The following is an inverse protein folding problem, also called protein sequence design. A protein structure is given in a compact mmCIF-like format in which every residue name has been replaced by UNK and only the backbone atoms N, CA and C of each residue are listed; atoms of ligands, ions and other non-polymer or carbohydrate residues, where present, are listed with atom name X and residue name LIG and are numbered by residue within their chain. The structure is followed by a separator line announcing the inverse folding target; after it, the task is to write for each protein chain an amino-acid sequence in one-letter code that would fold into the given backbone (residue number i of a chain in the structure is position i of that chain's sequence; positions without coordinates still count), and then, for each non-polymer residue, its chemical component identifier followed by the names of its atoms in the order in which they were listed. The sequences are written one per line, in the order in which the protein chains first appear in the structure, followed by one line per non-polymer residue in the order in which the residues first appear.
data_IF_308739900593
#
_entry.id   IF_308739900593
#
_cell.length_a   1.000
_cell.length_b   1.000
_cell.length_c   1.000
_cell.angle_alpha   90.00
_cell.angle_beta   90.00
_cell.angle_gamma   90.00
#
_symmetry.space_group_name_H-M   'P 1'
#
loop_
_entity.id
_entity.type
_entity.pdbx_description
1 polymer ?
#
# COMPACT_ATOMS: atom_id res chain seq x y z
N UNK A 1 2.06 -14.45 -2.37
CA UNK A 1 3.27 -14.84 -3.33
C UNK A 1 3.34 -13.03 -3.88
N UNK A 2 2.41 -12.34 -3.94
CA UNK A 2 2.45 -11.07 -4.39
C UNK A 2 2.95 -9.82 -3.26
N UNK A 3 2.14 -10.48 -1.95
CA UNK A 3 2.62 -9.88 -0.84
C UNK A 3 3.76 -9.74 -0.40
N UNK A 4 4.08 -11.56 -1.20
CA UNK A 4 5.70 -11.25 -0.28
C UNK A 4 6.28 -11.01 -1.33
N UNK A 5 6.33 -10.71 -2.06
CA UNK A 5 7.29 -9.44 -3.25
C UNK A 5 7.45 -8.50 -2.84
N UNK A 6 6.27 -7.61 -2.34
CA UNK A 6 6.30 -6.42 -1.66
C UNK A 6 6.96 -5.90 -0.30
N UNK A 7 6.94 -7.10 0.15
CA UNK A 7 7.25 -7.04 1.64
C UNK A 7 9.23 -7.78 1.49
N UNK A 8 9.72 -8.38 0.41
CA UNK A 8 11.21 -8.46 0.55
C UNK A 8 11.96 -7.59 0.13
N UNK A 9 11.06 -6.44 -0.35
CA UNK A 9 11.64 -4.86 -1.35
C UNK A 9 12.85 -5.45 -2.56
N UNK A 10 12.80 -6.98 -2.78
CA UNK A 10 12.98 -7.58 -4.22
C UNK A 10 13.25 -6.42 -5.02
N UNK A 11 14.06 -5.94 -6.00
CA UNK A 11 14.30 -5.21 -6.68
C UNK A 11 13.52 -5.94 -8.17
N UNK A 12 14.28 -7.44 -8.26
CA UNK A 12 14.32 -7.84 -9.10
C UNK A 12 12.55 -8.79 -9.46
N UNK A 13 11.98 -8.81 -8.19
CA UNK A 13 10.79 -9.41 -8.15
C UNK A 13 9.61 -8.33 -8.88
N UNK A 14 10.00 -7.11 -8.51
CA UNK A 14 9.10 -5.72 -8.35
C UNK A 14 9.27 -5.39 -9.59
N UNK A 15 10.62 -5.35 -10.54
CA UNK A 15 10.65 -5.02 -12.02
C UNK A 15 10.16 -6.84 -12.81
N UNK A 16 10.15 -7.35 -12.32
CA UNK A 16 9.69 -8.55 -13.61
C UNK A 16 8.27 -8.98 -13.17
N UNK A 17 7.48 -8.24 -11.78
CA UNK A 17 6.13 -8.10 -11.83
C UNK A 17 4.99 -6.91 -12.14
N UNK A 18 6.13 -6.12 -12.62
CA UNK A 18 5.44 -4.38 -12.44
C UNK A 18 4.11 -4.00 -13.44
N UNK A 19 4.07 -5.18 -14.57
CA UNK A 19 3.63 -5.03 -15.64
C UNK A 19 2.21 -5.97 -14.47
N UNK A 20 2.24 -6.83 -14.35
CA UNK A 20 1.25 -7.73 -14.06
C UNK A 20 0.58 -6.87 -12.63
N UNK A 21 1.29 -6.09 -11.80
CA UNK A 21 1.13 -5.49 -10.86
C UNK A 21 -0.43 -4.07 -11.54
N UNK A 22 0.57 -3.69 -11.81
CA UNK A 22 0.21 -2.42 -13.07
C UNK A 22 -1.38 -2.85 -13.35
N UNK A 23 -1.22 -3.78 -13.66
CA UNK A 23 -2.83 -4.72 -14.51
C UNK A 23 -3.46 -5.08 -13.36
N UNK A 24 -3.05 -5.32 -12.22
CA UNK A 24 -3.93 -5.25 -11.14
C UNK A 24 -4.54 -4.28 -10.42
N UNK A 25 -3.52 -3.35 -10.17
CA UNK A 25 -4.24 -1.94 -10.26
C UNK A 25 -5.03 -1.25 -11.36
N UNK A 26 -4.68 -1.65 -12.51
CA UNK A 26 -6.51 -1.23 -13.22
C UNK A 26 -7.35 -1.99 -13.53
N UNK A 27 -7.32 -3.01 -13.02
CA UNK A 27 -8.45 -3.64 -12.49
C UNK A 27 -9.18 -3.45 -11.51
N UNK A 28 -8.37 -3.20 -9.64
CA UNK A 28 -9.11 -2.54 -8.97
C UNK A 28 -9.28 -1.11 -9.31
N UNK A 29 -8.60 -0.36 -9.81
CA UNK A 29 -9.68 1.23 -10.37
C UNK A 29 -10.92 1.18 -11.12
N UNK A 30 -11.09 0.18 -12.15
CA UNK A 30 -12.49 0.03 -12.67
C UNK A 30 -13.35 -0.36 -11.57
N UNK A 31 -13.19 -1.55 -10.77
CA UNK A 31 -13.82 -1.95 -9.58
C UNK A 31 -14.33 -1.07 -8.47
N UNK A 32 -13.70 0.51 -8.31
CA UNK A 32 -13.56 1.14 -7.06
C UNK A 32 -14.51 2.04 -8.20
N UNK A 33 -14.69 2.54 -9.38
CA UNK A 33 -14.90 3.03 -10.36
C UNK A 33 -16.71 3.02 -10.16
N UNK A 34 -16.61 1.63 -10.21
CA UNK A 34 -18.35 0.75 -10.50
C UNK A 34 -18.94 1.27 -8.75
N UNK A 35 -18.03 0.80 -7.91
CA UNK A 35 -18.60 0.95 -6.43
C UNK A 35 -19.13 2.88 -6.55
N UNK A 36 -18.39 3.66 -6.77
CA UNK A 36 -18.66 4.69 -6.38
C UNK A 36 -19.63 5.08 -7.75
N UNK A 37 -19.92 4.77 -8.43
CA UNK A 37 -21.08 5.24 -9.76
C UNK A 37 -22.44 4.34 -9.46
N UNK A 38 -22.24 3.07 -8.28
CA UNK A 38 -23.44 2.32 -7.41
C UNK A 38 -23.98 3.39 -6.68
N UNK A 39 -23.48 4.88 -6.20
CA UNK A 39 -23.67 5.67 -5.05
C UNK A 39 -23.00 5.51 -3.43
N UNK A 40 -22.09 4.49 -3.58
CA UNK A 40 -21.64 4.01 -2.25
C UNK A 40 -20.09 5.87 -2.18
N UNK A 41 -20.21 6.37 -1.59
CA UNK A 41 -19.94 7.51 -1.23
C UNK A 41 -18.58 7.25 0.16
N UNK A 42 -19.00 6.57 0.92
CA UNK A 42 -18.07 6.44 2.04
C UNK A 42 -18.61 4.60 2.60
N UNK A 43 -17.61 4.43 2.82
CA UNK A 43 -17.49 2.75 3.27
C UNK A 43 -16.18 2.76 4.78
N UNK A 44 -16.85 2.04 5.46
CA UNK A 44 -16.16 1.46 7.13
C UNK A 44 -16.26 -0.23 7.26
N UNK A 45 -14.65 -0.29 6.96
CA UNK A 45 -14.54 -1.80 7.53
C UNK A 45 -14.06 -1.45 9.01
N UNK A 46 -15.05 -2.95 9.78
CA UNK A 46 -14.81 -2.98 10.77
C UNK A 46 -14.25 -4.60 11.27
N UNK A 47 -13.14 -4.90 11.80
CA UNK A 47 -13.00 -5.83 12.36
C UNK A 47 -12.07 -6.37 14.04
N UNK A 48 -12.62 -7.22 14.45
CA UNK A 48 -12.00 -7.08 15.34
C UNK A 48 -10.95 -8.55 15.06
N UNK A 49 -9.46 -8.33 15.81
CA UNK A 49 -8.39 -9.16 15.59
C UNK A 49 -7.68 -9.02 17.02
N UNK A 50 -6.63 -9.93 16.60
CA UNK A 50 -5.64 -9.72 17.86
C UNK A 50 -4.29 -9.82 17.09
N UNK A 51 -3.55 -8.65 17.57
CA UNK A 51 -2.26 -8.12 16.94
C UNK A 51 -1.03 -8.75 18.10
N UNK A 52 0.04 -8.29 18.06
CA UNK A 52 1.10 -8.63 18.94
C UNK A 52 1.61 -7.50 19.64
N UNK A 53 1.88 -7.54 20.64
CA UNK A 53 2.10 -6.16 21.80
C UNK A 53 2.77 -5.45 21.33
N UNK A 54 4.27 -6.28 20.45
CA UNK A 54 4.98 -5.05 19.56
C UNK A 54 4.37 -4.46 18.22
N UNK A 55 3.95 -5.41 17.65
CA UNK A 55 2.63 -4.63 16.57
C UNK A 55 2.03 -3.09 17.51
N UNK A 56 1.28 -3.62 18.73
CA UNK A 56 0.06 -2.44 18.83
C UNK A 56 1.29 -1.40 19.27
N UNK A 57 2.30 -1.54 20.38
CA UNK A 57 3.75 -0.80 20.41
C UNK A 57 4.00 0.27 19.36
N UNK A 58 3.90 -0.41 18.42
CA UNK A 58 4.49 0.35 16.87
C UNK A 58 3.29 1.21 16.71
N UNK A 59 2.06 0.90 16.30
CA UNK A 59 0.59 1.66 16.08
C UNK A 59 0.80 2.86 17.05
N UNK A 60 0.95 2.48 18.82
CA UNK A 60 1.02 3.02 19.25
C UNK A 60 2.22 4.51 19.30
N UNK A 61 2.88 4.57 18.96
CA UNK A 61 3.71 5.15 18.51
C UNK A 61 3.97 5.81 17.40
N UNK A 62 2.93 5.84 16.74
CA UNK A 62 2.64 6.34 15.13
C UNK A 62 1.44 6.85 15.03
N UNK A 63 0.58 7.14 16.14
CA UNK A 63 -0.41 7.65 16.44
C UNK A 63 -0.53 9.17 15.33
N UNK A 64 -1.21 9.75 14.81
CA UNK A 64 -1.38 10.85 14.04
C UNK A 64 -0.25 10.62 12.74
N UNK A 65 0.33 9.94 12.57
CA UNK A 65 0.89 9.39 11.90
C UNK A 65 0.33 8.81 10.17
N UNK A 66 1.18 8.67 9.77
CA UNK A 66 1.07 7.88 7.89
C UNK A 66 1.21 6.33 8.13
N UNK A 67 0.59 5.32 7.54
CA UNK A 67 1.28 4.00 7.15
C UNK A 67 0.82 3.70 5.54
N UNK A 68 2.15 3.21 5.11
CA UNK A 68 1.51 2.79 3.94
C UNK A 68 1.30 0.97 4.12
N UNK A 69 0.92 0.41 3.00
CA UNK A 69 0.74 -1.08 2.94
C UNK A 69 1.84 -1.20 2.53
N UNK A 70 2.72 -2.29 2.70
CA UNK A 70 3.34 -2.93 2.20
C UNK A 70 3.42 -3.94 0.60
N UNK A 71 1.84 -4.39 0.64
CA UNK A 71 1.49 -4.65 -0.62
C UNK A 71 0.27 -4.41 -0.84
N UNK A 72 -0.75 -5.39 -1.83
CA UNK A 72 -2.27 -5.27 -1.42
C UNK A 72 -2.32 -5.65 -0.13
N UNK A 73 -3.37 -4.90 0.64
CA UNK A 73 -3.96 -5.23 1.97
C UNK A 73 -5.09 -5.87 1.77
N UNK A 74 -5.59 -7.51 1.90
CA UNK A 74 -6.84 -8.15 2.07
C UNK A 74 -7.60 -8.27 3.45
N UNK A 75 -8.54 -8.04 3.37
CA UNK A 75 -9.24 -7.89 4.72
C UNK A 75 -10.58 -8.52 4.83
N UNK A 76 -10.69 -9.29 5.76
CA UNK A 76 -12.32 -10.35 5.31
C UNK A 76 -12.35 -10.04 7.52
N UNK A 77 -13.95 -9.76 7.19
CA UNK A 77 -14.59 -9.86 8.69
C UNK A 77 -14.70 -11.12 9.39
N UNK A 78 -14.33 -12.24 8.44
CA UNK A 78 -14.17 -13.39 9.33
C UNK A 78 -13.24 -14.39 9.64
N UNK A 79 -11.82 -13.52 9.36
CA UNK A 79 -10.37 -14.12 9.71
C UNK A 79 -10.01 -14.50 10.98
N UNK A 80 -10.68 -13.81 11.86
CA UNK A 80 -10.93 -14.30 13.32
C UNK A 80 -10.90 -15.34 13.91
N UNK A 81 -11.62 -16.28 13.32
CA UNK A 81 -11.16 -17.83 12.99
C UNK A 81 -10.28 -18.65 12.88
N UNK A 82 -9.28 -18.02 12.22
CA UNK A 82 -8.32 -18.88 11.19
C UNK A 82 -7.15 -18.65 11.53
N UNK A 83 -6.89 -17.91 12.83
CA UNK A 83 -5.55 -17.53 13.11
C UNK A 83 -5.46 -18.36 15.35
N UNK A 84 -6.19 -18.85 15.29
CA UNK A 84 -6.53 -19.14 16.84
C UNK A 84 -5.73 -20.89 16.69
N UNK A 85 -5.25 -21.57 15.82
CA UNK A 85 -4.59 -22.55 15.86
C UNK A 85 -3.12 -22.36 15.78
N UNK A 86 -2.38 -21.26 16.61
CA UNK A 86 -0.87 -21.75 17.35
C UNK A 86 -0.41 -20.98 17.67
N UNK A 87 -0.27 -21.29 19.33
CA UNK A 87 0.56 -21.07 20.93
C UNK A 87 -0.56 -19.92 21.46
N UNK A 88 -0.74 -20.16 22.43
CA UNK A 88 -0.94 -19.69 24.11
C UNK A 88 -0.14 -18.63 23.77
N UNK A 89 -0.26 -17.15 23.35
CA UNK A 89 0.54 -16.35 22.95
C UNK A 89 0.41 -15.49 24.45
N UNK A 90 0.91 -14.78 25.78
CA UNK A 90 0.40 -13.90 26.30
C UNK A 90 0.46 -12.48 25.72
N UNK A 91 1.24 -12.54 24.88
CA UNK A 91 1.67 -11.21 24.05
C UNK A 91 0.40 -10.66 23.04
N UNK A 92 -0.30 -11.66 22.80
CA UNK A 92 -2.08 -10.77 22.20
C UNK A 92 -2.36 -10.00 22.37
N UNK A 93 -2.74 -8.92 21.68
CA UNK A 93 -3.86 -7.92 22.60
C UNK A 93 -5.17 -7.93 21.28
N UNK A 94 -5.93 -7.90 22.13
CA UNK A 94 -7.51 -7.81 21.66
C UNK A 94 -7.72 -6.38 21.02
N UNK A 95 -8.44 -6.09 19.44
CA UNK A 95 -8.17 -4.97 19.10
C UNK A 95 -9.42 -4.63 18.22
N UNK A 96 -10.29 -3.64 18.03
CA UNK A 96 -11.24 -3.75 16.99
C UNK A 96 -10.33 -2.77 15.82
N UNK A 97 -9.95 -3.18 14.99
CA UNK A 97 -9.47 -2.19 13.40
C UNK A 97 -10.95 -1.51 13.27
N UNK A 98 -10.84 0.01 12.93
CA UNK A 98 -11.96 0.47 11.90
C UNK A 98 -10.93 1.41 11.20
N UNK A 99 -11.46 1.03 9.40
CA UNK A 99 -10.87 1.91 8.64
C UNK A 99 -12.13 3.14 7.58
N UNK A 100 -11.94 3.73 8.06
CA UNK A 100 -13.02 4.76 7.25
C UNK A 100 -12.33 5.25 6.08
N UNK A 101 -12.97 5.07 5.07
CA UNK A 101 -12.46 5.24 3.46
C UNK A 101 -13.91 5.92 3.09
N UNK A 102 -13.35 7.41 2.44
CA UNK A 102 -14.32 8.47 1.83
C UNK A 102 -13.45 8.09 0.11
N UNK A 103 -14.52 7.71 -0.51
CA UNK A 103 -13.98 6.76 -1.54
C UNK A 103 -13.86 7.97 -2.83
N UNK A 104 -14.00 8.97 -2.83
CA UNK A 104 -13.72 10.03 -3.78
C UNK A 104 -12.39 10.96 -3.29
N UNK A 105 -12.35 10.83 -2.19
CA UNK A 105 -10.71 11.47 -1.71
C UNK A 105 -9.75 10.82 -1.28
N UNK A 106 -9.88 9.57 -1.88
CA UNK A 106 -8.62 8.51 -1.96
C UNK A 106 -7.52 8.65 -2.70
N UNK A 107 -7.80 9.40 -3.47
CA UNK A 107 -6.96 9.58 -5.05
C UNK A 107 -6.97 8.14 -5.60
N UNK A 108 -5.67 7.59 -5.91
CA UNK A 108 -5.23 6.03 -6.65
C UNK A 108 -5.27 5.41 -5.78
N UNK A 109 -5.96 5.60 -4.68
CA UNK A 109 -5.71 4.01 -3.62
C UNK A 109 -7.10 3.83 -3.84
N UNK A 110 -6.96 2.93 -5.09
CA UNK A 110 -8.21 1.92 -5.02
C UNK A 110 -8.87 1.03 -4.35
N UNK A 111 -10.22 0.61 -4.00
CA UNK A 111 -10.31 -0.50 -3.27
C UNK A 111 -11.31 -1.17 -4.12
N UNK A 112 -11.03 -2.36 -3.81
CA UNK A 112 -12.67 -3.63 -4.60
C UNK A 112 -13.12 -3.94 -2.43
N UNK A 113 -14.36 -3.57 -2.79
CA UNK A 113 -15.81 -4.63 -1.73
C UNK A 113 -16.40 -5.17 -2.02
N UNK A 114 -16.46 -6.89 -1.80
CA UNK A 114 -17.72 -7.89 -2.37
C UNK A 114 -18.73 -7.45 -1.64
N UNK A 115 -19.32 -6.50 -2.40
CA UNK A 115 -20.68 -6.04 -1.79
C UNK A 115 -22.29 -7.06 -2.05
N UNK A 116 -21.42 -8.38 -3.07
CA UNK A 116 -22.69 -9.70 -3.35
C UNK A 116 -22.78 -9.88 -2.16
N UNK A 117 -22.36 -10.31 -1.11
CA UNK A 117 -22.65 -11.09 0.39
C UNK A 117 -23.18 -10.12 1.73
N UNK A 118 -24.70 -10.02 1.06
CA UNK A 118 -25.25 -8.67 1.97
C UNK A 118 -25.79 -8.98 2.70
N UNK A 119 -24.85 -9.96 4.08
CA UNK A 119 -25.15 -9.81 5.28
C UNK A 119 -24.17 -10.13 6.65
N UNK A 120 -22.97 -10.70 5.88
CA UNK A 120 -22.23 -11.38 7.15
C UNK A 120 -20.72 -11.35 6.82
N UNK A 121 -19.93 -10.84 5.56
CA UNK A 121 -18.83 -11.13 4.83
C UNK A 121 -18.47 -10.14 4.10
N UNK A 122 -17.51 -9.22 4.87
CA UNK A 122 -17.09 -7.72 3.89
C UNK A 122 -16.22 -8.15 3.92
N UNK A 123 -15.12 -8.75 2.47
CA UNK A 123 -14.31 -8.99 2.05
C UNK A 123 -13.46 -7.28 1.32
N UNK A 124 -12.61 -6.47 1.41
CA UNK A 124 -11.86 -5.95 1.29
C UNK A 124 -10.71 -5.63 0.57
N UNK A 125 -10.23 -5.48 -0.73
CA UNK A 125 -9.19 -5.40 -1.17
C UNK A 125 -8.25 -4.30 -1.26
N UNK A 126 -7.73 -3.66 -0.92
CA UNK A 126 -7.05 -2.13 -1.05
C UNK A 126 -5.96 -2.44 -1.80
N UNK A 127 -5.27 -1.73 -2.58
CA UNK A 127 -4.27 -1.10 -3.59
C UNK A 127 -3.19 -1.43 -2.99
N UNK A 128 -2.36 -1.84 -3.81
CA UNK A 128 -0.35 -1.58 -3.19
C UNK A 128 -0.40 -0.24 -2.82
N UNK A 129 0.19 0.37 -1.59
CA UNK A 129 1.36 1.36 -1.30
C UNK A 129 -0.60 2.17 -1.20
N UNK A 130 -1.22 1.50 -0.34
CA UNK A 130 -2.63 2.73 -0.11
C UNK A 130 -1.94 2.99 1.47
N UNK A 131 -2.51 4.65 1.71
CA UNK A 131 -1.89 4.73 2.52
C UNK A 131 -2.75 5.27 3.40
N UNK A 132 -2.55 4.86 4.59
CA UNK A 132 -4.12 5.40 6.16
C UNK A 132 -3.18 6.11 7.59
N UNK A 133 -4.27 7.52 7.08
CA UNK A 133 -3.35 8.27 8.61
C UNK A 133 -4.45 7.44 9.83
N UNK A 134 -3.25 7.13 10.93
CA UNK A 134 -3.66 6.43 11.71
C UNK A 134 -4.16 7.55 13.00
N UNK A 135 -5.49 7.76 12.77
CA UNK A 135 -5.59 8.84 13.72
C UNK A 135 -6.46 8.66 15.17
N UNK A 136 -6.37 7.67 15.83
CA UNK A 136 -6.77 7.21 17.29
C UNK A 136 -6.51 5.44 17.31
N UNK A 137 -5.79 5.55 18.73
CA UNK A 137 -5.76 4.47 19.75
C UNK A 137 -6.37 4.50 20.95
N UNK A 138 -7.57 3.86 21.15
CA UNK A 138 -8.11 4.42 22.92
C UNK A 138 -8.32 2.97 23.29
N UNK A 139 -8.27 2.41 24.56
CA UNK A 139 -9.36 1.75 25.06
C UNK A 139 -10.80 1.65 25.38
N UNK A 140 -11.47 0.38 24.87
CA UNK A 140 -12.87 1.04 24.92
C UNK A 140 -13.22 -0.26 25.78
N UNK A 141 -12.90 -0.29 27.25
CA UNK A 141 -13.34 -1.67 28.40
C UNK A 141 -12.10 -2.66 27.93
N UNK A 142 -12.55 -3.98 27.40
CA UNK A 142 -11.16 -4.53 27.94
C UNK A 142 -10.76 -4.70 26.41
N UNK A 143 -11.10 -3.86 25.29
CA UNK A 143 -10.82 -4.56 24.03
C UNK A 143 -10.35 -3.23 23.70
N UNK A 144 -9.02 -2.51 22.53
CA UNK A 144 -8.55 -1.81 22.31
C UNK A 144 -9.04 -1.62 21.00
N UNK A 145 -9.63 -0.06 20.53
CA UNK A 145 -10.19 0.79 19.64
C UNK A 145 -8.77 1.30 18.54
N UNK A 146 -8.29 0.92 17.15
CA UNK A 146 -7.71 1.26 16.57
C UNK A 146 -8.20 1.84 15.37
N UNK A 147 -8.38 3.27 14.99
CA UNK A 147 -8.84 3.72 13.99
C UNK A 147 -8.24 4.69 12.51
N UNK A 148 -8.33 4.16 11.60
CA UNK A 148 -7.62 4.52 10.43
C UNK A 148 -8.32 5.08 9.31
N UNK A 149 -7.67 6.07 8.64
CA UNK A 149 -8.60 6.85 7.97
C UNK A 149 -8.09 6.58 6.71
N UNK A 150 -8.43 5.86 5.29
CA UNK A 150 -7.90 5.78 4.28
C UNK A 150 -7.17 7.04 3.39
N UNK A 151 -6.68 7.68 2.88
CA UNK A 151 -6.28 9.02 2.57
C UNK A 151 -5.48 9.25 1.07
N UNK A 152 -5.49 10.22 0.20
CA UNK A 152 -4.48 10.39 -1.11
C UNK A 152 -3.13 11.02 -0.43
N UNK A 153 -2.96 11.28 0.81
CA UNK A 153 -1.45 11.75 1.55
C UNK A 153 -0.65 11.06 0.87
N UNK A 154 -0.16 9.84 0.57
CA UNK A 154 0.76 9.03 0.21
C UNK A 154 1.32 9.53 -1.20
N UNK A 155 0.10 9.33 -2.72
CA UNK A 155 0.32 9.66 -3.77
C UNK A 155 0.47 11.26 -3.89
N UNK A 156 0.10 12.36 -2.70
CA UNK A 156 0.43 13.82 -2.84
C UNK A 156 2.03 14.06 -2.59
N UNK A 157 2.60 12.89 -1.63
CA UNK A 157 4.01 13.11 -0.96
C UNK A 157 4.45 12.65 -2.42
N UNK A 158 4.10 11.43 -3.35
CA UNK A 158 5.17 10.89 -4.59
C UNK A 158 5.01 11.71 -5.35
N UNK A 159 4.43 12.41 -5.91
CA UNK A 159 3.49 13.71 -6.87
C UNK A 159 4.72 15.06 -6.47
N UNK A 160 4.90 15.41 -5.48
CA UNK A 160 5.44 16.21 -5.23
C UNK A 160 7.18 15.76 -5.31
N UNK A 161 7.47 14.80 -5.12
CA UNK A 161 9.19 14.44 -4.85
C UNK A 161 8.83 13.88 -6.72
N UNK A 162 8.26 13.53 -7.27
CA UNK A 162 8.33 13.45 -9.14
C UNK A 162 8.18 15.11 -9.62
N UNK A 163 7.59 15.99 -8.88
CA UNK A 163 7.88 17.50 -9.49
C UNK A 163 9.28 18.43 -8.99
N UNK A 164 9.56 17.86 -7.74
CA UNK A 164 10.75 18.61 -7.36
C UNK A 164 11.87 17.88 -8.41
N UNK A 165 12.15 16.84 -8.37
CA UNK A 165 12.86 15.89 -9.21
C UNK A 165 13.01 16.86 -10.98
N UNK A 166 11.82 16.74 -11.24
CA UNK A 166 11.79 17.36 -12.51
C UNK A 166 12.22 18.89 -12.82
N UNK A 167 11.91 19.27 -11.54
CA UNK A 167 12.30 20.55 -11.47
C UNK A 167 14.41 21.32 -11.28
N UNK A 168 14.57 20.00 -10.91
CA UNK A 168 16.12 19.22 -10.85
C UNK A 168 16.77 19.40 -12.30
N UNK A 169 16.12 18.27 -12.71
CA UNK A 169 16.36 18.00 -14.17
C UNK A 169 15.15 17.24 -15.38
N UNK A 170 15.30 18.18 -15.92
CA UNK A 170 14.54 18.36 -17.33
C UNK A 170 14.23 17.31 -17.83
N UNK A 171 13.06 16.93 -18.09
CA UNK A 171 12.58 15.98 -18.96
C UNK A 171 13.12 14.45 -18.71
N UNK A 172 13.12 13.64 -17.76
CA UNK A 172 13.86 12.85 -17.05
C UNK A 172 12.66 11.65 -17.04
N UNK A 173 12.74 10.57 -17.44
CA UNK A 173 11.64 9.53 -17.51
C UNK A 173 10.86 9.17 -15.79
N UNK A 174 10.01 8.52 -15.76
CA UNK A 174 9.63 8.05 -14.13
C UNK A 174 10.64 6.93 -13.83
N UNK A 175 11.25 6.21 -14.91
CA UNK A 175 12.50 5.07 -14.75
C UNK A 175 13.34 5.40 -14.44
N UNK A 176 14.08 6.72 -14.83
CA UNK A 176 15.51 7.73 -14.24
C UNK A 176 15.05 8.18 -12.88
N UNK A 177 13.82 8.78 -12.56
CA UNK A 177 13.44 9.26 -10.93
C UNK A 177 13.38 8.06 -10.21
N UNK A 178 12.72 6.83 -10.56
CA UNK A 178 12.43 6.07 -9.43
C UNK A 178 14.34 5.36 -9.12
N UNK A 179 14.99 5.69 -10.05
CA UNK A 179 16.47 5.05 -9.99
C UNK A 179 17.03 6.39 -8.80
N UNK A 180 16.91 7.92 -9.44
CA UNK A 180 17.50 9.22 -8.46
C UNK A 180 16.98 8.67 -6.91
N UNK A 181 15.70 8.29 -6.98
CA UNK A 181 14.88 8.07 -5.51
C UNK A 181 15.64 6.88 -4.37
N UNK A 182 15.73 5.58 -5.13
CA UNK A 182 17.02 4.40 -5.07
C UNK A 182 18.27 5.04 -3.98
N UNK A 183 18.63 6.06 -5.32
CA UNK A 183 20.09 6.37 -5.00
C UNK A 183 20.20 7.56 -3.36
N UNK A 184 18.67 8.40 -3.36
CA UNK A 184 18.30 9.19 -2.21
C UNK A 184 18.42 7.80 -1.10
N UNK A 185 18.11 7.27 -1.58
CA UNK A 185 17.57 5.87 -0.25
C UNK A 185 19.03 5.12 -0.04
N UNK A 186 20.41 5.10 -0.46
CA UNK A 186 21.09 4.82 -0.47
C UNK A 186 21.21 3.08 -0.77
N UNK A 187 19.68 2.58 -1.60
CA UNK A 187 19.94 2.07 -2.59
C UNK A 187 21.09 0.80 -3.67
N UNK A 188 22.18 1.45 -3.13
CA UNK A 188 23.27 1.27 -4.63
C UNK A 188 22.75 -0.44 -4.98
N UNK A 189 23.25 -1.33 -4.56
CA UNK A 189 23.11 -2.64 -4.72
C UNK A 189 21.86 -2.71 -5.63
N UNK A 190 20.74 -2.22 -5.14
CA UNK A 190 19.56 -2.70 -6.06
C UNK A 190 19.32 -1.62 -7.27
N UNK A 191 19.80 -0.51 -7.08
CA UNK A 191 20.10 0.58 -8.24
C UNK A 191 21.08 -0.02 -9.44
N UNK A 192 22.01 -0.52 -9.40
CA UNK A 192 22.76 -1.25 -10.14
C UNK A 192 22.32 -2.61 -10.78
N UNK A 193 21.21 -3.67 -9.95
CA UNK A 193 20.69 -4.00 -10.67
C UNK A 193 18.97 -4.14 -11.72
N UNK A 194 18.60 -2.65 -10.94
CA UNK A 194 17.53 -2.04 -11.64
C UNK A 194 18.10 -1.63 -13.58
N UNK A 195 19.12 -0.67 -12.77
CA UNK A 195 19.42 -0.20 -14.34
C UNK A 195 19.78 -1.22 -15.51
N UNK A 196 20.85 -2.23 -14.89
CA UNK A 196 21.20 -3.35 -15.32
C UNK A 196 19.94 -4.36 -16.54
N UNK A 197 18.73 -4.45 -15.42
CA UNK A 197 17.75 -4.64 -16.22
C UNK A 197 17.02 -3.95 -17.35
N UNK A 198 16.71 -2.47 -16.76
CA UNK A 198 16.27 -1.02 -17.31
C UNK A 198 17.36 -1.01 -18.86
N UNK A 199 18.68 -1.28 -18.86
CA UNK A 199 19.57 -0.95 -20.41
C UNK A 199 19.04 -2.88 -21.27
N UNK A 200 18.74 -3.87 -20.76
CA UNK A 200 18.70 -4.80 -21.66
C UNK A 200 17.08 -4.55 -22.12
N UNK A 201 16.28 -3.41 -21.69
CA UNK A 201 14.94 -3.88 -21.95
C UNK A 201 14.67 -2.60 -22.89
N UNK A 202 15.55 -1.63 -23.14
CA UNK A 202 15.82 -0.52 -23.71
C UNK A 202 16.36 -0.45 -25.14
N UNK A 203 15.76 0.19 -26.12
CA UNK A 203 15.79 0.28 -27.38
C UNK A 203 17.38 0.58 -27.38
N UNK A 204 18.00 0.52 -28.53
CA UNK A 204 19.45 1.04 -28.58
C UNK A 204 19.67 2.48 -29.25
N UNK A 205 18.39 3.77 -29.04
CA UNK A 205 18.08 4.57 -29.35
C UNK A 205 17.61 5.65 -27.87
N UNK A 206 17.09 4.64 -26.66
CA UNK A 206 16.65 4.96 -26.32
C UNK A 206 17.34 6.58 -25.47
N UNK A 207 16.39 7.56 -24.85
CA UNK A 207 17.02 8.80 -24.55
C UNK A 207 17.54 8.00 -22.94
N UNK A 208 16.53 7.65 -22.04
CA UNK A 208 17.23 7.25 -20.62
C UNK A 208 18.55 6.61 -20.75
N UNK A 209 19.34 6.22 -21.78
CA UNK A 209 20.43 5.57 -21.61
C UNK A 209 21.98 6.45 -21.60
N UNK A 210 21.65 8.04 -21.32
CA UNK A 210 22.40 8.99 -21.49
C UNK A 210 22.53 9.00 -19.89
N UNK A 211 21.76 8.41 -19.07
CA UNK A 211 21.31 8.76 -17.77
C UNK A 211 21.90 7.58 -17.34
N UNK A 212 21.81 6.54 -17.49
CA UNK A 212 21.61 5.19 -16.70
C UNK A 212 23.73 5.08 -16.88
N UNK A 213 24.54 5.44 -18.05
CA UNK A 213 25.67 4.81 -18.58
C UNK A 213 26.93 6.20 -17.95
N UNK A 214 26.18 6.90 -17.41
CA UNK A 214 27.23 8.18 -16.67
C UNK A 214 27.03 7.95 -14.82
#
# INVERSE_FOLDING_TARGET
MINKVSETKDIDQVYHLRYFLSDLSECLSHEHQQIIESGIENFVFSQQMKISKNEFNYLKENQGKLLSTKGFLFLNSLSTKLTTESIENKDLIDVVLQIECNLREMGNNHIFIDLTRSNEKEEVLFDLNTTFRLESIHQDKQTWSIKMMATNDGELIIKKYIEDTHRQIENVSISIIFGKLMCDMNKWNQLQKYFQYLLNDLSSNHEDLAWIEH
#
